data_IF_438607569667
#
_entry.id   IF_438607569667
#
_cell.length_a   1.000
_cell.length_b   1.000
_cell.length_c   1.000
_cell.angle_alpha   90.00
_cell.angle_beta   90.00
_cell.angle_gamma   90.00
#
_symmetry.space_group_name_H-M   'P 1'
#
loop_
_entity.id
_entity.type
_entity.pdbx_description
1 polymer ?
#
# COMPACT_ATOMS: atom_id res chain seq x y z
N UNK A 1 29.42 12.15 12.93
CA UNK A 1 29.70 13.71 12.03
C UNK A 1 29.46 12.87 10.69
N UNK A 2 27.66 13.12 10.33
CA UNK A 2 27.98 12.87 8.54
C UNK A 2 27.35 13.52 8.13
N UNK A 3 28.50 13.53 6.69
CA UNK A 3 28.48 14.44 5.58
C UNK A 3 26.97 14.04 5.03
N UNK A 4 26.33 15.45 4.26
CA UNK A 4 24.97 15.76 3.37
C UNK A 4 25.55 15.53 2.23
N UNK A 5 25.64 14.44 1.71
CA UNK A 5 25.46 14.28 0.41
C UNK A 5 24.41 14.52 -0.68
N UNK A 6 24.88 15.52 -1.75
CA UNK A 6 23.57 15.81 -2.62
C UNK A 6 22.29 14.92 -3.13
N UNK A 7 21.57 15.29 -3.36
CA UNK A 7 20.27 14.59 -4.10
C UNK A 7 21.14 14.60 -5.41
N UNK A 8 20.85 13.02 -6.01
CA UNK A 8 20.71 12.60 -7.37
C UNK A 8 19.84 12.49 -7.95
N UNK A 9 19.63 12.83 -9.24
CA UNK A 9 17.64 12.57 -9.64
C UNK A 9 17.48 10.96 -10.47
N UNK A 10 18.71 10.26 -10.13
CA UNK A 10 18.70 9.05 -10.91
C UNK A 10 18.89 7.61 -9.53
N UNK A 11 18.56 8.56 -8.21
CA UNK A 11 18.61 6.66 -7.76
C UNK A 11 16.91 6.25 -6.87
N UNK A 12 17.10 4.77 -7.19
CA UNK A 12 15.77 4.28 -6.81
C UNK A 12 15.94 3.92 -5.36
N UNK A 13 15.10 4.39 -4.25
CA UNK A 13 15.13 4.38 -3.16
C UNK A 13 14.04 2.98 -2.78
N UNK A 14 13.81 2.18 -2.48
CA UNK A 14 13.10 1.09 -2.07
C UNK A 14 12.10 1.59 -1.17
N UNK A 15 11.59 0.47 -0.59
CA UNK A 15 10.11 0.12 0.04
C UNK A 15 10.80 1.12 1.48
N UNK A 16 9.53 2.28 1.02
CA UNK A 16 10.12 3.39 2.42
C UNK A 16 8.44 3.24 3.06
N UNK A 17 8.66 3.93 4.39
CA UNK A 17 7.42 3.74 5.22
C UNK A 17 6.34 4.57 4.64
N UNK A 18 6.03 4.75 3.46
CA UNK A 18 4.75 5.92 2.89
C UNK A 18 3.38 5.21 3.70
N UNK A 19 3.24 6.69 4.73
CA UNK A 19 1.59 6.29 4.89
C UNK A 19 1.34 7.94 5.15
N UNK A 20 0.25 7.85 5.26
CA UNK A 20 -0.05 9.76 5.91
C UNK A 20 0.38 10.14 6.66
N UNK A 21 1.23 10.03 7.90
CA UNK A 21 1.40 10.61 8.71
C UNK A 21 2.81 11.01 8.31
N UNK A 22 3.16 10.37 7.49
CA UNK A 22 5.36 10.54 6.92
C UNK A 22 5.29 11.53 6.09
N UNK A 23 3.93 12.10 5.56
CA UNK A 23 4.09 12.87 4.50
C UNK A 23 4.14 14.61 5.00
N UNK A 24 4.78 15.34 5.31
CA UNK A 24 4.91 16.46 6.13
C UNK A 24 4.75 17.59 4.84
N UNK A 25 3.54 18.62 5.35
CA UNK A 25 3.17 20.03 5.00
C UNK A 25 3.71 20.92 5.16
N UNK A 26 3.98 22.05 4.35
CA UNK A 26 4.69 23.35 4.91
C UNK A 26 3.43 24.34 4.62
N UNK A 27 2.82 24.87 5.13
CA UNK A 27 1.96 25.81 4.83
C UNK A 27 2.06 27.12 4.83
N UNK A 28 1.80 28.09 4.27
CA UNK A 28 2.58 29.42 4.22
C UNK A 28 1.43 29.59 5.49
N UNK A 29 0.49 29.90 6.02
CA UNK A 29 -0.45 30.07 6.89
C UNK A 29 -1.03 28.85 7.84
N UNK A 30 -1.81 29.01 9.37
CA UNK A 30 -2.16 27.93 9.46
C UNK A 30 -3.75 28.09 9.70
N UNK A 31 -4.33 28.13 8.37
CA UNK A 31 -5.52 28.38 8.10
C UNK A 31 -6.21 27.60 7.05
N UNK A 32 -7.68 27.77 7.40
CA UNK A 32 -8.59 26.32 6.28
C UNK A 32 -8.06 26.61 4.32
N UNK A 33 -8.09 27.75 4.29
CA UNK A 33 -7.58 28.04 3.14
C UNK A 33 -5.93 28.23 2.89
N UNK A 34 -4.87 27.30 3.75
CA UNK A 34 -3.77 27.49 3.57
C UNK A 34 -3.56 26.96 1.98
N UNK A 35 -2.04 27.77 1.70
CA UNK A 35 -1.65 27.26 0.39
C UNK A 35 -0.59 26.02 1.05
N UNK A 36 -0.21 25.45 0.24
CA UNK A 36 0.59 24.66 0.30
C UNK A 36 1.92 25.05 -0.44
N UNK A 37 2.92 24.87 -0.02
CA UNK A 37 4.37 25.73 -0.23
C UNK A 37 5.01 24.54 -0.62
N UNK A 38 4.77 23.43 0.34
CA UNK A 38 5.82 21.96 0.11
C UNK A 38 5.54 21.23 0.93
N UNK A 39 6.08 19.98 0.24
CA UNK A 39 5.59 18.92 0.77
C UNK A 39 6.73 17.56 1.00
N UNK A 40 7.17 16.86 1.49
CA UNK A 40 7.75 16.86 1.78
C UNK A 40 7.79 15.13 2.78
N UNK A 41 8.57 14.29 1.93
CA UNK A 41 8.74 12.79 3.09
C UNK A 41 9.50 12.60 4.42
N UNK A 42 8.91 12.54 5.12
CA UNK A 42 9.68 12.12 6.25
C UNK A 42 10.28 10.59 6.78
N UNK A 43 10.61 10.38 7.86
CA UNK A 43 10.79 8.45 8.12
C UNK A 43 11.48 8.02 7.44
N UNK A 44 12.49 8.80 6.74
CA UNK A 44 13.27 8.08 5.59
C UNK A 44 14.13 6.98 6.77
N UNK A 45 14.32 6.50 8.13
CA UNK A 45 15.65 5.95 8.96
C UNK A 45 15.20 4.47 8.27
N UNK A 46 14.22 3.43 7.78
CA UNK A 46 14.09 2.71 7.40
C UNK A 46 14.53 2.21 5.69
N UNK A 47 14.20 3.38 5.01
CA UNK A 47 14.64 3.81 3.24
C UNK A 47 15.76 2.97 2.82
N UNK A 48 15.80 1.71 2.15
CA UNK A 48 17.06 1.07 2.10
C UNK A 48 17.25 1.30 0.23
N UNK A 49 18.18 1.24 -0.47
CA UNK A 49 17.91 1.41 -1.72
C UNK A 49 18.41 -0.22 -2.31
N UNK A 50 17.69 0.15 -3.04
CA UNK A 50 17.70 -1.19 -3.69
C UNK A 50 18.03 -1.16 -5.34
N UNK A 51 19.21 -1.67 -5.87
CA UNK A 51 19.54 -1.77 -7.17
C UNK A 51 18.53 -2.20 -8.21
N UNK A 52 18.64 -1.87 -9.52
CA UNK A 52 18.00 -1.99 -10.37
C UNK A 52 18.16 -3.33 -10.49
N UNK A 53 16.44 -4.20 -10.78
CA UNK A 53 15.90 -5.17 -11.18
C UNK A 53 16.40 -6.40 -10.42
N UNK A 54 16.30 -5.42 -8.81
CA UNK A 54 16.55 -6.14 -7.13
C UNK A 54 15.12 -5.69 -6.92
N UNK A 55 14.75 -6.72 -5.62
CA UNK A 55 13.81 -6.71 -4.58
C UNK A 55 14.19 -6.84 -3.31
N UNK A 56 13.92 -6.08 -2.48
CA UNK A 56 13.79 -6.31 -0.83
C UNK A 56 12.68 -7.95 -0.69
N UNK A 57 13.10 -8.79 -0.08
CA UNK A 57 12.37 -10.15 0.57
C UNK A 57 12.46 -10.35 1.72
N UNK A 58 11.23 -10.71 2.54
CA UNK A 58 11.02 -11.05 3.93
C UNK A 58 10.83 -10.25 4.79
N UNK A 59 11.25 -8.89 4.63
CA UNK A 59 10.83 -7.28 5.13
C UNK A 59 9.12 -7.33 5.76
N UNK A 60 8.76 -8.24 6.30
CA UNK A 60 7.10 -7.31 7.04
C UNK A 60 7.05 -6.08 7.74
N UNK A 61 7.58 -5.09 7.14
CA UNK A 61 7.68 -3.42 8.09
C UNK A 61 6.72 -3.26 7.47
N UNK A 62 6.06 -1.48 7.79
CA UNK A 62 5.36 -1.01 7.32
C UNK A 62 3.77 -0.88 8.53
N UNK A 63 3.37 0.16 8.37
CA UNK A 63 2.19 0.25 9.18
C UNK A 63 1.45 -0.45 7.96
N UNK A 64 0.53 -1.90 8.60
CA UNK A 64 0.06 -2.60 7.48
C UNK A 64 -1.15 -2.16 7.01
N UNK A 65 -1.68 -1.09 7.11
CA UNK A 65 -2.96 -0.45 6.63
C UNK A 65 -2.41 0.40 5.12
N UNK A 66 -0.82 0.71 4.99
CA UNK A 66 -0.43 1.19 3.58
C UNK A 66 0.60 0.05 3.14
N UNK A 67 0.51 -0.88 3.13
CA UNK A 67 1.27 -1.88 2.65
C UNK A 67 0.18 -2.56 1.26
N UNK A 68 1.28 -2.71 0.15
CA UNK A 68 0.79 -3.67 -0.90
C UNK A 68 0.60 -5.10 -0.76
N UNK A 69 -0.03 -5.56 -1.76
CA UNK A 69 0.41 -7.14 -1.34
C UNK A 69 1.53 -7.57 -1.44
N UNK A 70 2.50 -7.31 -2.12
CA UNK A 70 3.65 -8.52 -1.42
C UNK A 70 3.99 -8.30 -0.93
N UNK A 71 3.83 -6.74 0.13
CA UNK A 71 4.60 -6.22 1.10
C UNK A 71 3.84 -7.17 2.42
N UNK A 72 2.73 -7.34 2.38
CA UNK A 72 2.06 -8.32 3.12
C UNK A 72 2.79 -9.51 3.02
N UNK A 73 2.86 -10.39 1.82
CA UNK A 73 3.62 -11.29 2.27
C UNK A 73 5.30 -11.69 1.95
N UNK A 74 5.31 -10.60 2.84
CA UNK A 74 7.04 -10.42 2.57
C UNK A 74 7.72 -10.96 1.31
N UNK A 75 7.14 -11.10 0.55
CA UNK A 75 7.29 -11.11 -0.91
C UNK A 75 8.31 -10.29 -1.71
N UNK A 76 8.74 -9.97 -3.30
CA UNK A 76 9.36 -9.14 -3.61
C UNK A 76 9.06 -7.90 -3.52
N UNK A 77 9.62 -6.59 -3.04
CA UNK A 77 9.27 -5.65 -2.64
C UNK A 77 10.05 -4.63 -3.07
N UNK A 78 9.64 -3.67 -4.02
CA UNK A 78 10.52 -2.51 -4.68
C UNK A 78 9.89 -0.72 -5.12
N UNK A 79 9.74 -0.25 -5.80
CA UNK A 79 9.18 0.94 -6.27
C UNK A 79 7.37 0.61 -6.93
N UNK A 80 7.22 -0.17 -7.47
CA UNK A 80 5.82 -0.65 -6.89
C UNK A 80 5.06 -0.52 -5.49
N UNK A 81 5.85 -1.13 -4.77
CA UNK A 81 5.00 -1.00 -2.99
C UNK A 81 4.85 -0.02 -2.91
N UNK A 82 6.01 1.01 -3.31
CA UNK A 82 5.96 2.06 -2.75
C UNK A 82 4.90 3.32 -3.42
N UNK A 83 4.85 2.99 -5.05
CA UNK A 83 3.48 2.98 -5.47
C UNK A 83 2.02 3.19 -5.26
N UNK A 84 2.07 1.49 -4.82
CA UNK A 84 0.52 1.24 -4.35
C UNK A 84 0.31 2.02 -3.48
N UNK A 85 1.16 1.97 -2.19
CA UNK A 85 1.37 2.83 -0.80
C UNK A 85 0.83 4.34 -0.85
N UNK A 86 1.92 5.10 -2.11
CA UNK A 86 1.27 6.36 -2.16
C UNK A 86 0.12 6.67 -2.94
N UNK A 87 -0.20 5.86 -3.59
CA UNK A 87 -2.09 5.56 -3.96
C UNK A 87 -3.17 5.32 -2.86
N UNK A 88 -2.83 4.85 -1.74
CA UNK A 88 -3.59 4.76 -0.55
C UNK A 88 -3.65 5.99 -0.10
N UNK A 89 -2.47 6.86 0.28
CA UNK A 89 -2.32 8.01 0.83
C UNK A 89 -3.20 9.12 0.17
N UNK A 90 -3.05 9.29 -1.43
CA UNK A 90 -3.68 9.99 -2.27
C UNK A 90 -5.16 9.81 -2.02
N UNK A 91 -6.09 8.59 -1.40
CA UNK A 91 -7.18 8.23 -1.69
C UNK A 91 -7.81 8.83 -0.54
N UNK A 92 -6.55 8.79 0.61
CA UNK A 92 -6.87 9.01 2.02
C UNK A 92 -6.72 10.34 2.11
N UNK A 93 -5.99 11.37 1.09
CA UNK A 93 -6.16 12.38 1.68
C UNK A 93 -7.49 13.49 0.89
N UNK A 94 -7.96 12.90 -0.31
CA UNK A 94 -9.40 13.30 -0.94
C UNK A 94 -10.59 12.66 -0.10
N UNK A 95 -10.65 11.66 0.03
CA UNK A 95 -12.00 11.40 0.90
C UNK A 95 -11.99 11.23 2.27
N UNK A 96 -10.68 11.45 3.21
CA UNK A 96 -10.60 11.33 4.24
C UNK A 96 -10.54 10.14 5.31
N UNK A 97 -10.74 9.09 4.75
CA UNK A 97 -10.98 7.66 5.38
C UNK A 97 -9.84 6.79 4.50
N UNK A 98 -9.09 5.87 5.15
CA UNK A 98 -8.32 4.71 4.92
C UNK A 98 -9.59 3.62 4.33
N UNK A 99 -9.04 3.47 2.75
CA UNK A 99 -9.73 2.82 2.04
C UNK A 99 -10.09 1.18 2.27
N UNK A 100 -9.70 0.73 3.16
CA UNK A 100 -9.52 -0.69 3.65
C UNK A 100 -9.94 -0.66 4.85
N UNK A 101 -9.70 0.02 6.08
CA UNK A 101 -10.11 0.14 7.43
C UNK A 101 -11.73 -0.79 7.37
N UNK A 102 -11.38 -1.92 8.40
CA UNK A 102 -12.51 -2.71 8.61
C UNK A 102 -13.10 -1.82 10.44
N UNK A 103 -14.44 -1.71 10.23
CA UNK A 103 -15.32 -1.46 11.52
C UNK A 103 -15.46 -3.03 12.52
N UNK A 104 -15.43 -2.75 13.85
CA UNK A 104 -15.45 -4.08 14.53
C UNK A 104 -16.82 -4.46 14.96
N UNK A 105 -17.78 -3.47 13.98
CA UNK A 105 -18.84 -4.11 13.48
C UNK A 105 -18.69 -4.52 12.35
N UNK A 106 -17.95 -4.85 11.28
CA UNK A 106 -17.60 -5.44 10.21
C UNK A 106 -16.83 -7.13 10.57
N UNK A 107 -16.18 -6.81 11.75
CA UNK A 107 -15.50 -8.35 12.30
C UNK A 107 -16.23 -9.36 13.09
N UNK A 108 -16.69 -10.68 11.77
CA UNK A 108 -16.93 -11.40 12.18
C UNK A 108 -16.07 -12.68 13.17
N UNK A 109 -16.31 -13.51 14.37
CA UNK A 109 -15.91 -14.02 15.13
C UNK A 109 -15.03 -14.98 14.75
N UNK A 110 -13.19 -14.89 14.65
CA UNK A 110 -12.38 -15.79 14.50
C UNK A 110 -11.79 -15.04 12.86
N UNK A 111 -12.22 -13.97 12.31
CA UNK A 111 -11.76 -13.61 11.09
C UNK A 111 -10.45 -12.52 11.95
N UNK A 112 -9.48 -12.42 10.75
CA UNK A 112 -8.56 -11.42 11.13
C UNK A 112 -8.33 -10.69 10.21
N UNK A 113 -8.52 -9.14 10.80
CA UNK A 113 -8.71 -8.32 9.93
C UNK A 113 -7.84 -7.88 9.18
N UNK A 114 -6.61 -8.47 9.33
CA UNK A 114 -5.92 -8.42 7.78
C UNK A 114 -6.28 -9.23 6.50
N UNK A 115 -7.10 -10.15 6.93
CA UNK A 115 -7.48 -11.20 5.55
C UNK A 115 -8.45 -10.16 5.22
N UNK A 116 -9.60 -9.45 6.08
CA UNK A 116 -10.38 -8.48 5.25
C UNK A 116 -9.73 -7.54 4.18
N UNK A 117 -8.59 -6.84 4.94
CA UNK A 117 -7.74 -5.89 4.36
C UNK A 117 -7.22 -6.25 2.95
N UNK A 118 -6.79 -7.42 3.19
CA UNK A 118 -5.71 -8.07 1.75
C UNK A 118 -7.42 -8.26 0.65
N UNK A 119 -8.36 -8.81 1.09
CA UNK A 119 -9.35 -9.16 0.11
C UNK A 119 -9.68 -7.89 -0.55
N UNK A 120 -10.25 -7.15 0.36
CA UNK A 120 -10.38 -5.64 -0.37
C UNK A 120 -9.11 -5.21 -1.48
N UNK A 121 -8.04 -4.74 -0.86
CA UNK A 121 -6.72 -5.18 -1.80
C UNK A 121 -7.10 -5.50 -3.12
N UNK A 122 -7.26 -7.25 -3.11
CA UNK A 122 -7.45 -7.56 -4.30
C UNK A 122 -8.86 -7.50 -5.25
N UNK A 123 -9.78 -7.37 -3.82
CA UNK A 123 -11.00 -7.19 -4.72
C UNK A 123 -11.31 -5.39 -5.80
N UNK A 124 -10.76 -4.77 -4.95
CA UNK A 124 -10.46 -3.25 -5.96
C UNK A 124 -9.66 -3.11 -6.95
N UNK A 125 -8.53 -3.48 -7.11
CA UNK A 125 -7.19 -2.90 -7.66
C UNK A 125 -7.12 -3.88 -8.43
N UNK A 126 -7.59 -5.36 -8.46
CA UNK A 126 -6.75 -6.58 -8.81
C UNK A 126 -7.56 -7.27 -10.52
N UNK A 127 -7.36 -6.98 -11.37
CA UNK A 127 -8.54 -7.56 -12.66
C UNK A 127 -7.26 -9.11 -12.18
N UNK A 128 -8.00 -9.93 -13.50
CA UNK A 128 -7.95 -11.25 -13.60
C UNK A 128 -6.52 -11.53 -13.95
N UNK A 129 -5.67 -10.83 -15.01
CA UNK A 129 -4.53 -10.97 -15.64
C UNK A 129 -3.07 -10.53 -14.59
N UNK A 130 -3.67 -9.45 -14.27
CA UNK A 130 -3.09 -9.12 -12.92
C UNK A 130 -3.06 -9.59 -11.65
N UNK A 131 -4.34 -9.95 -11.14
CA UNK A 131 -3.98 -11.12 -9.74
C UNK A 131 -3.16 -12.48 -10.38
N UNK A 132 -2.80 -13.13 -11.69
CA UNK A 132 -2.68 -14.06 -11.94
C UNK A 132 -0.93 -13.67 -12.08
N UNK A 133 -0.21 -12.32 -12.62
CA UNK A 133 0.67 -11.91 -12.60
C UNK A 133 1.42 -12.00 -11.52
N UNK A 134 0.75 -11.48 -10.31
CA UNK A 134 1.19 -10.91 -8.98
C UNK A 134 1.43 -12.84 -8.65
N UNK A 135 0.70 -13.46 -8.68
CA UNK A 135 0.89 -14.94 -8.06
C UNK A 135 2.10 -15.64 -8.76
N UNK A 136 2.61 -15.10 -9.62
CA UNK A 136 3.89 -15.61 -10.56
C UNK A 136 5.25 -14.91 -9.95
N UNK A 137 4.53 -13.52 -9.89
CA UNK A 137 5.73 -12.61 -8.73
C UNK A 137 6.02 -13.23 -8.04
N UNK A 138 5.34 -13.23 -6.81
CA UNK A 138 5.05 -14.37 -5.80
C UNK A 138 6.29 -15.67 -5.45
N UNK A 139 6.54 -16.00 -6.64
CA UNK A 139 6.86 -17.56 -7.14
C UNK A 139 6.54 -18.68 -5.87
N UNK A 140 7.57 -19.28 -4.82
CA UNK A 140 7.14 -20.19 -4.25
C UNK A 140 6.65 -20.05 -2.71
N UNK A 141 6.42 -18.16 -2.96
CA UNK A 141 6.35 -17.83 -1.10
C UNK A 141 4.63 -18.45 -1.06
N UNK A 142 4.55 -18.70 0.83
CA UNK A 142 3.25 -19.37 1.54
C UNK A 142 2.39 -18.68 1.38
N UNK A 143 2.31 -17.11 0.97
CA UNK A 143 0.97 -16.44 0.78
C UNK A 143 0.51 -16.72 -0.52
N UNK A 144 1.07 -17.37 -1.64
CA UNK A 144 0.53 -17.73 -2.93
C UNK A 144 -1.07 -18.55 -2.50
N UNK A 145 -0.96 -19.69 -1.69
CA UNK A 145 -2.12 -19.78 -1.38
C UNK A 145 -3.32 -19.28 -0.43
N UNK A 146 -3.05 -18.29 -0.43
CA UNK A 146 -4.01 -17.13 0.83
C UNK A 146 -4.49 -16.74 -0.59
N UNK A 147 -3.33 -15.66 -1.64
CA UNK A 147 -4.38 -14.77 -2.77
C UNK A 147 -5.25 -16.28 -3.23
N UNK A 148 -4.71 -17.53 -3.61
CA UNK A 148 -5.94 -17.97 -4.73
C UNK A 148 -7.19 -18.08 -3.65
N UNK A 149 -6.98 -18.60 -1.98
CA UNK A 149 -8.39 -18.39 -1.47
C UNK A 149 -8.92 -17.48 -1.47
N UNK A 150 -8.76 -16.00 -1.54
CA UNK A 150 -9.08 -14.79 -1.65
C UNK A 150 -9.90 -14.79 -3.32
N UNK A 151 -8.98 -15.30 -4.35
CA UNK A 151 -9.77 -15.26 -5.55
C UNK A 151 -10.69 -15.85 -5.83
N UNK A 152 -10.75 -17.28 -5.18
CA UNK A 152 -11.48 -18.08 -5.24
C UNK A 152 -12.60 -18.13 -4.74
N UNK A 153 -12.77 -17.04 -4.10
CA UNK A 153 -13.91 -16.43 -2.99
C UNK A 153 -14.69 -15.97 -3.93
N UNK A 154 -14.56 -14.77 -4.83
CA UNK A 154 -14.63 -14.43 -5.07
C UNK A 154 -15.72 -14.79 -6.37
N UNK A 155 -17.51 -14.59 -6.58
CA UNK A 155 -18.44 -15.52 -7.56
C UNK A 155 -19.47 -14.04 -7.34
N UNK A 156 -20.32 -15.13 -8.50
CA UNK A 156 -21.69 -14.43 -8.29
C UNK A 156 -22.10 -14.67 -6.64
N UNK A 157 -22.30 -14.93 -6.26
CA UNK A 157 -22.66 -14.16 -4.57
C UNK A 157 -22.19 -13.30 -3.86
N UNK A 158 -20.85 -13.60 -3.96
CA UNK A 158 -19.85 -12.89 -3.29
C UNK A 158 -18.70 -11.95 -4.19
N UNK A 159 -19.59 -10.91 -5.17
CA UNK A 159 -18.97 -10.09 -6.52
C UNK A 159 -17.64 -9.22 -6.00
N UNK A 160 -16.63 -8.99 -6.85
CA UNK A 160 -15.85 -7.80 -6.53
C UNK A 160 -16.42 -6.85 -5.70
N UNK A 161 -15.87 -6.16 -5.12
CA UNK A 161 -16.06 -4.54 -4.69
C UNK A 161 -14.98 -3.58 -5.44
N UNK A 162 -14.71 -2.29 -5.79
CA UNK A 162 -15.75 -1.24 -5.16
C UNK A 162 -16.80 -0.75 -6.26
N UNK A 163 -17.89 -0.43 -6.54
CA UNK A 163 -18.68 0.13 -7.05
C UNK A 163 -20.03 -0.24 -7.58
N UNK A 164 -20.97 0.64 -7.22
CA UNK A 164 -20.83 2.26 -7.89
C UNK A 164 -20.31 2.97 -7.31
N UNK A 165 -19.43 4.41 -7.71
CA UNK A 165 -19.57 5.76 -6.94
C UNK A 165 -20.87 6.15 -7.51
N UNK A 166 -21.65 6.45 -6.64
CA UNK A 166 -23.14 7.00 -6.94
C UNK A 166 -22.69 8.02 -6.55
N UNK A 167 -21.79 8.85 -7.08
CA UNK A 167 -21.97 10.70 -7.34
C UNK A 167 -23.06 11.49 -7.81
N UNK A 168 -23.97 11.16 -6.57
CA UNK A 168 -25.40 12.13 -6.13
C UNK A 168 -24.91 13.53 -6.52
#
# INVERSE_FOLDING_TARGET
MFTLRRYSPYRSAGPTEIKADNILIGCKNDHPESTVERVRLGDLEDAVHIPPGSSMVGKQAGNWMWRSPEAHAGGPTNKPSDIFSFALVCIYAMHKGVVFAVGDDELEKGVDRLAIVIERQISYFADEDGLRSFLKHLGDNAWVRVFEVIRDGFNANFPRGPFPLEWS
#
